data_IF_543420800473
#
_entry.id   IF_543420800473
#
_cell.length_a   1.000
_cell.length_b   1.000
_cell.length_c   1.000
_cell.angle_alpha   90.00
_cell.angle_beta   90.00
_cell.angle_gamma   90.00
#
_symmetry.space_group_name_H-M   'P 1'
#
loop_
_entity.id
_entity.type
_entity.pdbx_description
1 polymer ?
#
# COMPACT_ATOMS: atom_id res chain seq x y z
N UNK A 1 14.04 1.04 10.22
CA UNK A 1 12.92 -0.08 10.53
C UNK A 1 11.86 0.99 11.38
N UNK A 2 12.61 1.81 12.04
CA UNK A 2 11.85 3.17 12.79
C UNK A 2 10.77 4.17 12.01
N UNK A 3 11.39 4.15 10.67
CA UNK A 3 10.45 4.79 10.19
C UNK A 3 9.36 3.94 9.22
N UNK A 4 9.47 2.41 9.04
CA UNK A 4 8.36 1.80 8.55
C UNK A 4 7.25 1.90 9.56
N UNK A 5 7.98 1.66 11.35
CA UNK A 5 6.89 2.01 12.04
C UNK A 5 6.16 2.82 12.28
N UNK A 6 6.85 3.94 12.11
CA UNK A 6 6.30 5.65 11.99
C UNK A 6 5.24 5.48 10.92
N UNK A 7 4.89 4.90 9.42
CA UNK A 7 4.56 4.43 8.52
C UNK A 7 2.90 3.93 8.99
N UNK A 8 3.76 2.81 9.82
CA UNK A 8 2.39 2.01 9.73
C UNK A 8 1.80 2.35 10.93
N UNK A 9 2.16 3.22 11.89
CA UNK A 9 1.09 3.66 13.20
C UNK A 9 0.28 4.84 12.45
N UNK A 10 1.10 5.76 11.15
CA UNK A 10 0.39 6.75 10.69
C UNK A 10 -0.62 6.15 9.57
N UNK A 11 -0.67 4.64 9.23
CA UNK A 11 -1.85 3.75 8.23
C UNK A 11 -1.47 4.67 6.89
N UNK A 12 -0.06 4.51 6.77
CA UNK A 12 0.10 5.21 5.22
C UNK A 12 0.75 3.92 4.54
N UNK A 13 0.39 3.26 4.47
CA UNK A 13 0.46 1.69 3.56
C UNK A 13 0.91 1.95 2.35
N UNK A 14 0.80 3.30 1.93
CA UNK A 14 1.35 2.86 0.38
C UNK A 14 3.06 3.55 0.43
N UNK A 15 3.24 4.18 1.08
CA UNK A 15 4.45 4.90 1.69
C UNK A 15 5.55 3.57 2.43
N UNK A 16 4.53 2.73 3.04
CA UNK A 16 5.56 1.94 4.09
C UNK A 16 5.36 0.70 2.90
N UNK A 17 4.44 0.09 2.17
CA UNK A 17 5.03 -0.62 1.29
C UNK A 17 6.22 -0.38 0.38
N UNK A 18 6.28 0.73 -0.55
CA UNK A 18 7.58 1.18 -1.43
C UNK A 18 8.74 1.30 -0.25
N UNK A 19 8.95 1.38 0.91
CA UNK A 19 10.05 1.48 1.53
C UNK A 19 10.47 0.20 1.56
N UNK A 20 9.21 -0.84 1.90
CA UNK A 20 9.78 -2.30 2.20
C UNK A 20 10.29 -3.03 1.02
N UNK A 21 9.50 -2.97 -0.19
CA UNK A 21 10.21 -3.00 -1.49
C UNK A 21 11.16 -2.90 -1.72
N UNK A 22 11.97 -1.54 -1.08
CA UNK A 22 13.24 -1.12 -1.54
C UNK A 22 14.34 -1.94 -0.91
N UNK A 23 13.81 -2.40 0.90
CA UNK A 23 14.65 -3.09 1.29
C UNK A 23 14.62 -4.34 1.13
N UNK A 24 13.97 -5.03 0.92
CA UNK A 24 13.41 -6.84 0.31
C UNK A 24 13.96 -6.68 -1.39
N UNK A 25 14.44 -5.38 -1.79
CA UNK A 25 14.83 -5.60 -2.92
C UNK A 25 16.29 -6.47 -3.31
N UNK A 26 16.62 -7.59 -4.20
CA UNK A 26 17.47 -8.80 -3.98
C UNK A 26 18.60 -7.77 -4.08
N UNK A 27 18.74 -6.72 -4.93
CA UNK A 27 20.14 -5.97 -4.74
C UNK A 27 20.73 -5.41 -3.06
N UNK A 28 19.65 -4.83 -2.24
CA UNK A 28 19.85 -4.89 -0.92
C UNK A 28 20.04 -6.33 0.49
N UNK A 29 19.03 -7.26 0.21
CA UNK A 29 19.13 -8.13 0.55
C UNK A 29 19.97 -9.14 0.28
N UNK A 30 21.26 -9.02 -0.80
CA UNK A 30 21.62 -9.69 -0.78
C UNK A 30 23.01 -9.88 0.01
N UNK A 31 22.99 -8.27 0.64
CA UNK A 31 24.02 -8.55 1.61
C UNK A 31 23.57 -8.91 3.17
N UNK A 32 23.75 -10.33 2.94
CA UNK A 32 23.63 -11.34 4.18
C UNK A 32 24.29 -10.68 5.57
N UNK A 33 25.23 -10.11 5.69
CA UNK A 33 26.51 -9.71 6.38
C UNK A 33 25.81 -8.22 7.03
N UNK A 34 25.31 -7.73 6.55
CA UNK A 34 24.56 -6.34 6.83
C UNK A 34 23.18 -6.79 7.75
N UNK A 35 22.84 -7.19 7.38
CA UNK A 35 21.13 -8.11 8.04
C UNK A 35 21.15 -9.15 9.26
N UNK A 36 22.40 -9.52 9.12
CA UNK A 36 22.52 -10.62 10.22
C UNK A 36 23.66 -9.71 11.68
N UNK A 37 23.98 -8.92 11.38
CA UNK A 37 24.31 -7.18 12.29
C UNK A 37 23.28 -6.94 13.06
N UNK A 38 22.14 -6.91 12.56
CA UNK A 38 21.02 -6.26 13.20
C UNK A 38 20.27 -7.15 14.23
N UNK A 39 19.58 -6.11 15.53
CA UNK A 39 19.07 -6.62 16.94
C UNK A 39 18.12 -7.38 16.24
N UNK A 40 18.21 -8.56 17.43
CA UNK A 40 16.58 -9.49 16.72
C UNK A 40 15.57 -8.88 16.70
N UNK A 41 15.01 -7.80 17.58
CA UNK A 41 13.95 -6.57 17.76
C UNK A 41 14.08 -6.07 16.21
N UNK A 42 14.87 -5.92 15.09
CA UNK A 42 14.91 -5.66 14.17
C UNK A 42 14.44 -6.66 12.97
N UNK A 43 15.10 -7.76 13.71
CA UNK A 43 14.84 -8.85 12.63
C UNK A 43 13.40 -9.33 12.40
N UNK A 44 12.79 -9.23 13.95
CA UNK A 44 11.31 -9.50 13.72
C UNK A 44 10.62 -8.53 13.18
N UNK A 45 10.71 -7.24 13.43
CA UNK A 45 10.33 -6.06 12.51
C UNK A 45 10.19 -6.20 11.53
N UNK A 46 11.46 -6.91 10.51
CA UNK A 46 11.29 -6.75 9.20
C UNK A 46 11.00 -8.05 8.86
N UNK A 47 10.72 -9.01 9.72
CA UNK A 47 9.97 -10.33 8.70
C UNK A 47 8.50 -9.64 9.09
N UNK A 48 8.09 -9.09 9.72
CA UNK A 48 6.72 -8.36 10.24
C UNK A 48 6.09 -7.85 9.42
N UNK A 49 6.96 -7.09 8.99
CA UNK A 49 6.82 -6.11 7.76
C UNK A 49 6.80 -6.61 6.05
N UNK A 50 7.56 -7.83 5.86
CA UNK A 50 7.86 -8.36 4.86
C UNK A 50 6.36 -9.00 4.68
N UNK A 51 6.47 -10.40 5.55
CA UNK A 51 4.95 -10.88 5.13
C UNK A 51 3.76 -10.19 5.31
N UNK A 52 4.06 -8.49 5.83
CA UNK A 52 2.63 -7.51 5.87
C UNK A 52 2.33 -6.94 4.32
N UNK A 53 3.27 -7.16 3.37
CA UNK A 53 3.63 -6.48 2.31
C UNK A 53 3.94 -7.26 1.03
N UNK A 54 3.87 -8.22 1.81
CA UNK A 54 3.62 -9.81 0.61
C UNK A 54 3.01 -9.79 -0.53
N UNK A 55 3.42 -9.50 -1.94
CA UNK A 55 2.45 -9.78 -2.66
C UNK A 55 1.42 -11.12 -2.94
N UNK A 56 2.25 -11.85 -2.34
CA UNK A 56 1.57 -13.52 -2.14
C UNK A 56 -0.35 -13.41 -2.15
N UNK A 57 -0.87 -14.44 -2.65
CA UNK A 57 -2.44 -14.10 -2.19
C UNK A 57 -2.99 -13.06 -2.41
N UNK A 58 -2.57 -12.19 -3.85
CA UNK A 58 -3.09 -11.19 -4.01
C UNK A 58 -3.61 -9.95 -3.37
N UNK A 59 -2.25 -9.33 -2.44
CA UNK A 59 -1.57 -8.91 -1.30
C UNK A 59 -2.98 -9.19 0.04
N UNK A 60 -3.51 -10.55 0.19
CA UNK A 60 -4.19 -10.26 1.33
C UNK A 60 -3.75 -9.87 2.95
N UNK A 61 -2.58 -9.59 2.95
CA UNK A 61 -2.70 -9.07 4.38
C UNK A 61 -2.86 -7.48 4.34
N UNK A 62 -2.72 -6.98 2.95
CA UNK A 62 -2.64 -5.42 3.15
C UNK A 62 -3.91 -5.68 2.72
N UNK A 63 -4.52 -5.89 2.21
CA UNK A 63 -5.70 -5.70 1.50
C UNK A 63 -7.17 -6.12 3.02
N UNK A 64 -6.83 -7.03 3.94
CA UNK A 64 -7.79 -7.17 5.06
C UNK A 64 -7.15 -6.13 6.32
N UNK A 65 -6.47 -5.44 6.37
CA UNK A 65 -5.93 -4.66 6.58
C UNK A 65 -6.42 -3.10 6.47
N UNK A 66 -6.36 -2.95 5.29
CA UNK A 66 -7.36 -1.51 4.03
C UNK A 66 -8.25 -1.63 4.44
N UNK A 67 -8.93 -2.73 3.97
CA UNK A 67 -10.49 -3.47 4.49
C UNK A 67 -11.54 -2.76 5.74
N UNK A 68 -10.35 -2.39 6.87
CA UNK A 68 -10.84 -2.05 7.96
C UNK A 68 -10.51 -0.56 8.13
N UNK A 69 -9.73 0.27 7.36
CA UNK A 69 -8.96 0.95 7.90
C UNK A 69 -9.88 2.36 7.51
N UNK A 70 -9.85 3.72 8.52
CA UNK A 70 -10.60 4.70 8.36
C UNK A 70 -9.54 5.78 8.28
N UNK A 71 -10.04 6.28 7.56
CA UNK A 71 -9.35 8.27 7.45
C UNK A 71 -8.83 8.31 8.83
N UNK A 72 -8.06 9.33 9.02
CA UNK A 72 -6.98 9.40 7.85
C UNK A 72 -5.78 8.52 7.87
N UNK A 73 -5.54 8.33 6.63
CA UNK A 73 -4.61 6.61 6.35
C UNK A 73 -4.20 6.97 4.73
N UNK A 74 -3.55 6.35 4.05
CA UNK A 74 -2.83 6.37 3.02
C UNK A 74 -3.19 4.44 2.25
N UNK A 75 -4.32 4.10 1.40
CA UNK A 75 -4.22 2.95 1.34
C UNK A 75 -2.89 2.65 0.15
N UNK A 76 -2.52 1.73 0.03
CA UNK A 76 -1.66 1.24 -1.24
C UNK A 76 -2.58 0.99 -2.49
N UNK A 77 -2.61 2.11 -3.72
CA UNK A 77 -3.04 2.37 -4.79
C UNK A 77 -2.69 1.42 -5.66
N UNK A 78 -1.34 0.82 -5.42
CA UNK A 78 -1.13 -0.17 -6.38
C UNK A 78 -2.47 -1.28 -6.37
N UNK A 79 -3.06 -1.83 -5.42
CA UNK A 79 -4.11 -2.90 -4.86
C UNK A 79 -5.41 -2.59 -5.53
N UNK A 80 -5.97 -1.09 -5.54
CA UNK A 80 -7.39 -0.99 -6.49
C UNK A 80 -6.75 -0.40 -7.94
N UNK A 81 -5.76 -0.25 -8.37
CA UNK A 81 -5.00 -0.03 -9.78
C UNK A 81 -5.10 -1.48 -10.20
N UNK A 82 -4.60 -2.71 -9.60
CA UNK A 82 -4.56 -3.86 -10.15
C UNK A 82 -6.31 -4.48 -10.11
N UNK A 83 -6.97 -4.15 -9.36
CA UNK A 83 -8.45 -4.34 -9.19
C UNK A 83 -9.09 -3.47 -10.06
N UNK A 84 -8.81 -2.44 -10.43
CA UNK A 84 -9.90 -1.66 -11.78
C UNK A 84 -9.31 -2.37 -12.81
N UNK A 85 -7.68 -2.66 -13.90
CA UNK A 85 -7.54 -3.48 -14.48
C UNK A 85 -7.79 -5.10 -14.41
N UNK A 86 -8.29 -5.11 -13.06
CA UNK A 86 -8.84 -6.77 -13.00
C UNK A 86 -10.19 -6.71 -13.88
N UNK A 87 -10.89 -5.86 -13.22
CA UNK A 87 -12.46 -5.42 -13.53
C UNK A 87 -12.78 -5.03 -15.40
N UNK A 88 -11.88 -4.09 -15.71
CA UNK A 88 -11.64 -3.93 -16.90
C UNK A 88 -11.12 -5.03 -17.97
N UNK A 89 -10.76 -6.05 -17.43
CA UNK A 89 -10.62 -7.23 -18.43
C UNK A 89 -11.18 -8.56 -18.45
N UNK A 90 -12.08 -8.40 -17.24
CA UNK A 90 -13.02 -9.21 -17.20
C UNK A 90 -14.49 -8.41 -18.33
N UNK A 91 -14.14 -9.44 -19.66
CA UNK A 91 -15.22 -9.60 -20.69
C UNK A 91 -16.66 -9.65 -20.40
N UNK A 92 -17.39 -8.74 -20.68
CA UNK A 92 -19.14 -8.74 -20.68
C UNK A 92 -19.08 -9.87 -22.08
N UNK A 93 -20.24 -10.28 -22.52
CA UNK A 93 -20.49 -11.37 -23.83
C UNK A 93 -20.57 -9.75 -24.67
N UNK A 94 -20.44 -10.00 -26.05
CA UNK A 94 -20.53 -8.92 -26.67
C UNK A 94 -21.51 -8.34 -27.39
N UNK A 95 -22.67 -8.65 -26.79
CA UNK A 95 -24.09 -8.75 -27.17
C UNK A 95 -25.27 -7.31 -26.54
N UNK A 96 -24.35 -6.94 -25.38
CA UNK A 96 -25.09 -5.79 -24.77
C UNK A 96 -24.90 -4.76 -24.17
N UNK A 97 -24.16 -4.04 -24.86
CA UNK A 97 -24.45 -2.10 -25.20
C UNK A 97 -23.56 -1.82 -23.77
N UNK A 98 -23.92 -0.79 -22.87
CA UNK A 98 -22.46 -0.58 -21.91
C UNK A 98 -22.83 -1.50 -20.36
N UNK A 99 -22.03 -1.44 -19.83
CA UNK A 99 -21.98 -3.17 -18.66
C UNK A 99 -22.16 -1.92 -17.14
N UNK A 100 -23.23 -1.43 -17.13
CA UNK A 100 -23.45 -0.81 -16.02
C UNK A 100 -22.57 -1.49 -14.38
N UNK A 101 -23.20 -2.81 -14.70
CA UNK A 101 -22.32 -2.90 -13.59
C UNK A 101 -20.74 -3.28 -13.46
N UNK A 102 -19.53 -3.32 -14.06
CA UNK A 102 -18.24 -2.65 -14.42
C UNK A 102 -18.39 -1.57 -14.20
N UNK A 103 -18.85 -0.69 -14.68
CA UNK A 103 -19.08 0.50 -13.74
C UNK A 103 -19.24 0.93 -12.74
N UNK A 104 -19.89 0.54 -12.38
CA UNK A 104 -20.81 0.65 -10.74
C UNK A 104 -19.54 0.27 -9.82
N UNK A 105 -18.90 -0.91 -10.21
CA UNK A 105 -17.72 -1.54 -9.26
C UNK A 105 -16.55 -0.79 -9.22
N UNK A 106 -16.43 -0.39 -10.66
CA UNK A 106 -14.88 0.86 -10.73
C UNK A 106 -15.18 2.36 -10.01
N UNK A 107 -16.63 2.29 -10.02
CA UNK A 107 -17.26 3.72 -9.26
C UNK A 107 -17.03 3.62 -7.66
N UNK A 108 -17.31 2.53 -7.53
CA UNK A 108 -17.48 1.90 -5.81
C UNK A 108 -15.77 2.37 -5.53
N UNK A 109 -14.81 1.16 -6.15
CA UNK A 109 -13.18 1.38 -5.78
C UNK A 109 -13.24 2.91 -5.72
N UNK A 110 -13.51 3.60 -6.80
CA UNK A 110 -12.54 4.96 -6.73
C UNK A 110 -13.26 5.89 -5.45
N UNK A 111 -14.62 5.65 -5.09
CA UNK A 111 -15.49 6.15 -4.29
C UNK A 111 -14.84 6.16 -3.19
N UNK A 112 -14.63 4.96 -2.63
CA UNK A 112 -13.83 3.95 -1.19
C UNK A 112 -12.29 4.84 -1.63
N UNK A 113 -11.43 4.93 -2.20
CA UNK A 113 -9.98 5.44 -2.20
C UNK A 113 -10.18 6.92 -2.15
N UNK A 114 -11.02 7.99 -2.82
CA UNK A 114 -11.47 9.05 -2.57
C UNK A 114 -12.04 9.46 -1.37
N UNK A 115 -12.55 8.34 -0.78
CA UNK A 115 -12.63 8.98 1.17
C UNK A 115 -11.43 9.31 2.00
N UNK A 116 -10.50 9.01 1.35
CA UNK A 116 -9.36 9.15 2.22
C UNK A 116 -8.78 10.47 1.86
N UNK A 117 -9.40 10.77 1.16
CA UNK A 117 -8.89 12.52 0.96
C UNK A 117 -9.27 13.33 2.09
N UNK A 118 -10.97 13.07 2.21
CA UNK A 118 -11.51 14.35 2.94
C UNK A 118 -10.84 14.51 4.34
N UNK A 119 -10.01 13.26 4.76
CA UNK A 119 -9.94 13.72 6.17
C UNK A 119 -8.03 13.82 5.84
N UNK A 120 -7.18 15.04 6.08
CA UNK A 120 -5.92 15.53 5.85
C UNK A 120 -5.40 14.73 7.39
N UNK A 121 -4.25 14.36 7.04
CA UNK A 121 -3.29 14.40 8.49
C UNK A 121 -3.12 15.23 9.42
N UNK A 122 -2.83 15.02 10.81
CA UNK A 122 -2.96 15.93 11.48
C UNK A 122 -1.76 16.94 11.19
N UNK A 123 -0.40 16.53 11.40
CA UNK A 123 0.49 17.32 10.90
C UNK A 123 0.68 17.47 9.74
N UNK A 124 0.67 18.44 9.29
CA UNK A 124 1.21 18.87 7.62
C UNK A 124 2.65 18.58 7.97
N UNK A 125 3.46 18.86 6.75
CA UNK A 125 4.86 18.94 5.92
C UNK A 125 5.48 20.01 6.51
N UNK A 126 6.49 20.39 7.01
CA UNK A 126 7.17 21.59 7.48
C UNK A 126 7.24 22.04 6.16
N UNK A 127 7.33 23.54 5.35
CA UNK A 127 7.83 23.88 4.30
C UNK A 127 9.00 24.01 4.15
N UNK A 128 10.31 24.03 5.30
CA UNK A 128 11.00 23.92 5.00
C UNK A 128 11.84 22.49 4.24
N UNK A 129 11.35 21.34 5.14
CA UNK A 129 11.52 19.70 4.78
C UNK A 129 11.30 19.55 3.13
N UNK A 130 9.72 19.97 2.93
CA UNK A 130 9.37 19.58 1.49
C UNK A 130 10.43 20.12 0.77
N UNK A 131 11.44 21.28 0.44
CA UNK A 131 12.14 21.94 -0.51
C UNK A 131 13.32 20.32 -0.34
N UNK A 132 13.80 19.79 0.38
CA UNK A 132 14.75 18.80 0.51
C UNK A 132 14.53 17.17 0.05
N UNK A 133 13.25 16.91 -0.21
CA UNK A 133 12.33 15.89 -0.50
C UNK A 133 11.65 15.65 -1.62
N UNK A 134 11.50 16.91 -2.13
CA UNK A 134 11.03 16.97 -3.56
C UNK A 134 12.25 17.17 -4.39
#
# INVERSE_FOLDING_TARGET
>A
MHLVQELHEKRNYYSLSSVMSGLTNSTVTKHKKLFQRQSPKWSKSFEYFTDLCTPLNNFKNLRQIQKNMDPPGLPNLLITLKDIVSIEECSCPEDLGIDFYKWRRISDLVTDLLSFQTVPYPTPPSPQMSFYVN
#
